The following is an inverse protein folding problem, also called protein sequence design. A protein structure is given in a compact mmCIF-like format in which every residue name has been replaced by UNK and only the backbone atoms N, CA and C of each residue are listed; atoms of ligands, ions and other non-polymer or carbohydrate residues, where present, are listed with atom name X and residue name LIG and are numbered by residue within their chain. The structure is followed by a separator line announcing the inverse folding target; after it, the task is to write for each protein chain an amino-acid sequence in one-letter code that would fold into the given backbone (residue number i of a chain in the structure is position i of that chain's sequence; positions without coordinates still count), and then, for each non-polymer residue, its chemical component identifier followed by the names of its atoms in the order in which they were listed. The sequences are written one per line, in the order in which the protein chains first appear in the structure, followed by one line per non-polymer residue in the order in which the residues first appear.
data_IF_442625530954
#
_entry.id   IF_442625530954
#
_cell.length_a   1.000
_cell.length_b   1.000
_cell.length_c   1.000
_cell.angle_alpha   90.00
_cell.angle_beta   90.00
_cell.angle_gamma   90.00
#
_symmetry.space_group_name_H-M   'P 1'
#
loop_
_entity.id
_entity.type
_entity.pdbx_description
1 polymer ?
#
# COMPACT_ATOMS: atom_id res chain seq x y z
N UNK A 1 23.11 -40.03 -3.32
CA UNK A 1 22.07 -39.41 -2.59
C UNK A 1 20.97 -38.43 -2.90
N UNK A 2 20.14 -38.77 -3.77
CA UNK A 2 19.13 -37.26 -4.19
C UNK A 2 18.09 -37.65 -4.56
N UNK A 3 16.88 -37.23 -3.73
CA UNK A 3 15.96 -36.29 -3.98
C UNK A 3 15.34 -35.54 -2.87
N UNK A 4 15.64 -34.28 -3.22
CA UNK A 4 14.54 -33.44 -2.23
C UNK A 4 13.48 -33.39 -2.55
N UNK A 5 12.72 -33.82 -1.36
CA UNK A 5 10.94 -33.75 -1.37
C UNK A 5 10.36 -32.61 -1.91
N UNK A 6 9.61 -32.55 -3.36
CA UNK A 6 9.22 -31.27 -3.76
C UNK A 6 7.76 -31.62 -3.11
N UNK A 7 7.78 -31.69 -2.08
CA UNK A 7 6.34 -31.30 -2.05
C UNK A 7 5.75 -30.13 -2.41
N UNK A 8 5.97 -29.39 -3.20
CA UNK A 8 5.55 -28.61 -3.82
C UNK A 8 4.41 -28.45 -5.09
N UNK A 9 3.27 -27.72 -4.63
CA UNK A 9 2.27 -27.69 -5.22
C UNK A 9 2.49 -27.04 -7.22
N UNK A 10 2.03 -27.04 -7.92
CA UNK A 10 1.86 -27.33 -8.99
C UNK A 10 1.88 -25.54 -9.00
N UNK A 11 2.25 -24.88 -10.41
CA UNK A 11 2.11 -23.28 -10.56
C UNK A 11 0.52 -23.19 -10.33
N UNK A 12 0.20 -22.25 -9.54
CA UNK A 12 -1.04 -21.98 -9.54
C UNK A 12 -2.37 -22.19 -8.60
N UNK A 13 -1.30 -23.44 -7.59
CA UNK A 13 -2.32 -24.20 -6.34
C UNK A 13 -1.41 -24.21 -4.94
N UNK A 14 -2.12 -24.38 -4.39
CA UNK A 14 -1.56 -23.77 -3.14
C UNK A 14 -2.94 -24.97 -2.15
N UNK A 15 -2.11 -25.28 -0.92
CA UNK A 15 -2.89 -25.42 0.64
C UNK A 15 -2.29 -27.63 0.24
N UNK A 16 -2.99 -27.87 1.31
CA UNK A 16 -2.84 -29.18 1.89
C UNK A 16 -3.46 -30.43 0.01
N UNK A 17 -2.65 -30.91 -0.28
CA UNK A 17 -3.03 -31.80 -1.13
C UNK A 17 -3.07 -31.37 -2.77
N UNK A 18 -2.72 -29.66 -2.42
CA UNK A 18 -2.92 -28.62 -4.03
C UNK A 18 -4.39 -28.74 -4.12
N UNK A 19 -5.55 -28.32 -3.62
CA UNK A 19 -6.68 -28.55 -4.12
C UNK A 19 -7.42 -27.80 -3.74
N UNK A 20 -6.47 -26.40 -3.94
CA UNK A 20 -6.70 -24.83 -3.92
C UNK A 20 -6.64 -24.28 -4.93
N UNK A 21 -6.87 -23.28 -5.95
CA UNK A 21 -6.23 -22.59 -6.97
C UNK A 21 -6.09 -21.14 -6.33
N UNK A 22 -5.17 -20.90 -6.86
CA UNK A 22 -4.40 -19.23 -6.70
C UNK A 22 -5.17 -18.22 -7.76
N UNK A 23 -6.49 -17.91 -7.12
CA UNK A 23 -7.20 -16.90 -7.98
C UNK A 23 -6.89 -15.51 -7.80
N UNK A 24 -5.69 -15.60 -7.52
CA UNK A 24 -5.00 -13.74 -7.13
C UNK A 24 -5.23 -12.60 -8.26
N UNK A 25 -5.23 -11.32 -7.85
CA UNK A 25 -4.95 -10.83 -9.17
C UNK A 25 -3.51 -9.95 -9.48
N UNK A 26 -3.07 -10.82 -10.43
CA UNK A 26 -2.05 -10.68 -10.81
C UNK A 26 -1.05 -9.26 -10.57
N UNK A 27 -1.77 -8.86 -10.96
CA UNK A 27 -1.57 -7.01 -10.80
C UNK A 27 -0.82 -6.69 -9.66
N UNK A 28 -1.52 -7.50 -7.98
CA UNK A 28 -1.75 -6.80 -7.12
C UNK A 28 -0.89 -8.13 -6.05
N UNK A 29 -0.62 -9.45 -6.82
CA UNK A 29 0.03 -10.42 -5.72
C UNK A 29 1.23 -10.35 -6.39
N UNK A 30 2.25 -10.77 -5.49
CA UNK A 30 3.94 -10.89 -5.20
C UNK A 30 3.85 -11.86 -5.77
N UNK A 31 3.09 -13.03 -4.96
CA UNK A 31 3.64 -14.48 -4.80
C UNK A 31 2.56 -15.17 -4.57
N UNK A 32 2.15 -16.55 -5.62
CA UNK A 32 1.12 -17.74 -4.99
C UNK A 32 2.09 -18.27 -4.48
N UNK A 33 1.78 -18.26 -3.24
CA UNK A 33 2.86 -19.31 -2.05
C UNK A 33 2.01 -21.11 -2.24
N UNK A 34 2.56 -22.25 -2.46
CA UNK A 34 1.96 -23.21 -2.21
C UNK A 34 1.60 -23.61 -1.22
N UNK A 35 1.81 -23.21 0.04
CA UNK A 35 1.20 -23.57 1.13
C UNK A 35 0.51 -22.46 1.70
N UNK A 36 0.23 -21.06 1.39
CA UNK A 36 -0.56 -19.91 1.87
C UNK A 36 -1.30 -19.28 0.93
N UNK A 37 -1.28 -19.78 -0.45
CA UNK A 37 -1.76 -19.10 -1.49
C UNK A 37 -1.42 -17.83 -1.60
N UNK A 38 -2.44 -16.99 -1.42
CA UNK A 38 -1.92 -15.57 -2.62
C UNK A 38 -1.42 -14.56 -1.31
N UNK A 39 -0.14 -14.49 -1.74
CA UNK A 39 0.76 -13.06 -0.91
C UNK A 39 0.43 -11.95 -1.56
N UNK A 40 -0.09 -10.37 -1.35
CA UNK A 40 -0.51 -9.58 -1.81
C UNK A 40 0.86 -8.29 -1.81
N UNK A 41 0.50 -7.81 -2.58
CA UNK A 41 1.73 -6.49 -2.54
C UNK A 41 1.46 -5.90 -1.91
N UNK A 42 2.19 -4.53 -1.23
CA UNK A 42 1.98 -3.86 -0.50
C UNK A 42 0.82 -2.63 -0.80
N UNK A 43 -0.24 -2.43 -0.04
CA UNK A 43 -1.19 -1.25 -0.33
C UNK A 43 -2.49 -2.54 -1.12
N UNK A 44 -2.67 -4.11 -0.82
CA UNK A 44 -3.66 -4.98 -1.43
C UNK A 44 -3.73 -6.36 0.14
N UNK A 45 -5.21 -6.46 -0.09
CA UNK A 45 -5.15 -7.49 0.99
C UNK A 45 -6.28 -8.43 0.27
N UNK A 46 -6.70 -8.88 1.38
CA UNK A 46 -8.20 -10.01 0.58
C UNK A 46 -7.65 -11.73 0.29
N UNK A 47 -8.56 -12.50 0.30
CA UNK A 47 -7.89 -14.03 0.12
C UNK A 47 -7.09 -13.89 -1.88
N UNK A 48 -7.74 -12.96 -2.69
CA UNK A 48 -6.90 -12.97 -3.94
C UNK A 48 -6.50 -11.74 -4.58
N UNK A 49 -5.79 -11.01 -3.32
CA UNK A 49 -5.69 -9.66 -3.20
C UNK A 49 -5.97 -8.68 -4.40
N UNK A 50 -7.56 -8.56 -4.34
CA UNK A 50 -8.19 -7.58 -4.93
C UNK A 50 -9.06 -6.20 -4.33
N UNK A 51 -8.70 -6.35 -2.99
CA UNK A 51 -9.22 -5.15 -1.85
C UNK A 51 -7.98 -4.51 -1.80
N UNK A 52 -8.42 -3.00 -2.23
CA UNK A 52 -7.59 -2.15 -1.51
C UNK A 52 -7.32 -1.70 -0.42
N UNK A 53 -6.11 -1.31 0.03
CA UNK A 53 -5.74 -0.90 1.29
C UNK A 53 -6.35 0.53 1.67
N UNK A 54 -6.98 0.92 2.16
CA UNK A 54 -7.56 2.42 2.49
C UNK A 54 -6.43 2.64 3.72
N UNK A 55 -5.30 3.06 3.07
CA UNK A 55 -4.37 3.82 4.46
C UNK A 55 -4.98 4.61 5.29
N UNK A 56 -5.54 5.69 4.50
CA UNK A 56 -5.82 7.00 5.35
C UNK A 56 -7.12 6.64 6.66
N UNK A 57 -7.83 5.70 5.98
CA UNK A 57 -8.83 5.12 7.01
C UNK A 57 -8.26 5.07 8.99
N UNK A 58 -9.05 5.63 9.55
CA UNK A 58 -8.65 5.73 10.81
C UNK A 58 -8.16 4.28 11.99
N UNK A 59 -8.66 3.22 11.38
CA UNK A 59 -7.99 2.10 11.94
C UNK A 59 -6.87 1.95 11.21
N UNK A 60 -6.57 2.29 10.31
CA UNK A 60 -4.55 2.00 9.12
C UNK A 60 -3.99 3.32 9.96
N UNK A 61 -4.29 4.34 9.98
CA UNK A 61 -3.60 5.44 10.54
C UNK A 61 -2.47 5.25 11.50
N UNK A 62 -2.87 4.75 12.45
CA UNK A 62 -2.17 4.15 14.25
C UNK A 62 -1.45 3.01 13.90
N UNK A 63 -1.60 2.18 12.62
CA UNK A 63 -0.51 0.98 12.39
C UNK A 63 0.30 1.52 11.41
N UNK A 64 0.44 2.86 11.10
CA UNK A 64 2.06 3.18 9.81
C UNK A 64 1.81 2.92 9.07
N UNK A 65 0.86 2.80 8.33
CA UNK A 65 0.59 2.22 6.95
C UNK A 65 0.33 3.49 6.17
N UNK A 66 0.82 4.70 6.30
CA UNK A 66 1.03 5.84 5.56
C UNK A 66 1.68 6.99 6.74
N UNK A 67 2.66 7.61 6.73
CA UNK A 67 3.77 8.76 6.60
C UNK A 67 3.19 10.29 6.63
N UNK A 68 1.86 10.51 6.24
CA UNK A 68 1.52 11.58 5.97
C UNK A 68 1.37 12.12 7.83
N UNK A 69 1.40 13.52 7.77
CA UNK A 69 1.62 14.48 9.41
C UNK A 69 0.66 15.86 9.58
N UNK A 70 -0.08 15.37 10.08
CA UNK A 70 -1.08 16.53 10.53
C UNK A 70 -0.33 17.49 10.91
N UNK A 71 0.97 17.54 11.96
CA UNK A 71 1.58 18.66 12.06
C UNK A 71 2.42 19.15 11.56
N UNK A 72 2.93 18.29 9.87
CA UNK A 72 3.09 19.03 8.25
C UNK A 72 1.96 20.04 7.56
N UNK A 73 0.55 19.85 7.99
CA UNK A 73 -0.35 20.59 7.55
C UNK A 73 -0.66 19.79 6.39
N UNK A 74 -0.84 18.06 6.04
CA UNK A 74 -1.01 17.09 4.75
C UNK A 74 -2.01 16.86 5.63
N UNK A 75 -2.74 16.15 4.39
CA UNK A 75 -3.94 15.51 4.05
C UNK A 75 -3.87 13.46 3.40
N UNK A 76 -4.22 13.15 4.16
CA UNK A 76 -4.17 11.27 2.95
C UNK A 76 -4.74 11.34 2.32
N UNK A 77 -4.83 10.95 1.06
CA UNK A 77 -5.61 10.50 0.13
C UNK A 77 -4.95 8.90 -0.32
N UNK A 78 -6.35 8.60 -0.04
CA UNK A 78 -6.35 6.84 -0.39
C UNK A 78 -6.01 6.44 -1.78
N UNK A 79 -5.21 5.53 -2.66
CA UNK A 79 -5.40 5.57 -4.16
C UNK A 79 -5.10 4.02 -3.93
N UNK A 80 -5.37 3.27 -5.42
CA UNK A 80 -5.15 2.18 -5.52
C UNK A 80 -3.73 1.59 -5.38
N UNK A 81 -3.33 0.53 -4.33
CA UNK A 81 -2.61 0.14 -3.94
C UNK A 81 -1.58 1.38 -2.94
N UNK A 82 -2.09 1.95 -2.63
CA UNK A 82 -1.17 2.94 -1.66
C UNK A 82 -1.83 4.01 -1.31
N UNK A 83 -1.20 5.18 -1.00
CA UNK A 83 -1.58 6.57 -0.62
C UNK A 83 -0.74 8.00 -1.02
N UNK A 84 -0.98 8.93 -1.13
CA UNK A 84 -0.66 10.13 -1.66
C UNK A 84 -0.78 11.12 -0.33
N UNK A 85 -0.13 11.53 0.09
CA UNK A 85 -0.24 12.88 1.17
C UNK A 85 0.32 13.96 0.20
N UNK A 86 -1.22 15.27 0.56
CA UNK A 86 -0.93 16.25 -0.27
C UNK A 86 -0.99 17.29 1.26
N UNK A 87 -1.13 18.64 0.71
CA UNK A 87 -1.29 19.85 1.62
C UNK A 87 -2.82 20.10 2.12
N UNK A 88 -2.83 20.62 2.74
CA UNK A 88 -4.54 21.24 3.27
C UNK A 88 -4.88 22.44 2.32
N UNK A 89 -6.00 22.78 2.32
CA UNK A 89 -6.62 24.06 1.73
C UNK A 89 -6.13 25.05 2.25
N UNK A 90 -5.27 25.75 1.13
CA UNK A 90 -4.60 26.85 1.47
C UNK A 90 -3.36 26.88 1.84
N UNK A 91 -2.21 25.89 1.89
CA UNK A 91 -1.33 25.49 1.95
C UNK A 91 -0.54 24.84 0.84
N UNK A 92 0.99 24.82 0.45
CA UNK A 92 1.14 24.82 -0.88
C UNK A 92 2.92 24.01 -0.33
N UNK A 93 2.80 23.08 -1.19
CA UNK A 93 4.39 22.06 -1.01
C UNK A 93 5.17 22.82 -1.51
N UNK A 94 6.65 23.08 -0.29
CA UNK A 94 7.93 24.11 -1.43
C UNK A 94 8.86 22.94 -1.06
N UNK A 95 9.16 21.54 0.01
CA UNK A 95 9.88 21.28 0.39
C UNK A 95 9.53 19.66 0.44
N UNK A 96 9.50 19.25 -0.42
CA UNK A 96 9.79 17.38 -0.04
C UNK A 96 8.55 16.91 0.97
N UNK A 97 7.42 17.15 0.71
CA UNK A 97 6.57 16.95 2.14
C UNK A 97 6.00 18.05 3.02
N UNK A 98 7.20 19.36 3.20
CA UNK A 98 6.30 20.82 4.05
C UNK A 98 5.78 21.38 3.17
N UNK A 99 4.23 21.64 3.79
CA UNK A 99 3.44 22.69 3.19
C UNK A 99 3.54 23.74 4.18
N UNK A 100 3.78 24.83 3.48
CA UNK A 100 3.31 26.10 3.69
C UNK A 100 1.81 26.82 3.16
N UNK A 101 1.65 28.17 4.31
CA UNK A 101 0.08 28.72 3.94
C UNK A 101 0.76 29.45 2.69
N UNK A 102 -0.01 29.14 1.58
CA UNK A 102 0.36 29.98 0.51
C UNK A 102 0.28 31.77 0.74
N UNK A 103 -0.28 32.17 1.59
CA UNK A 103 -0.41 33.92 1.85
C UNK A 103 1.24 34.17 2.07
N UNK A 104 1.99 33.24 2.86
CA UNK A 104 3.30 33.42 3.46
C UNK A 104 4.51 33.14 2.24
N UNK A 105 4.12 32.74 1.19
CA UNK A 105 5.18 32.60 -0.05
C UNK A 105 5.25 33.54 -0.94
N UNK A 106 4.03 34.28 -0.92
CA UNK A 106 3.64 35.44 -1.63
C UNK A 106 4.48 36.89 -1.10
N UNK A 107 4.66 36.79 0.17
CA UNK A 107 4.82 37.55 1.44
C UNK A 107 6.86 37.80 0.74
N UNK A 108 7.13 36.50 0.65
CA UNK A 108 8.88 37.05 0.06
C UNK A 108 8.98 37.51 -1.27
N UNK A 109 7.91 37.54 -2.02
CA UNK A 109 7.87 38.85 -3.80
C UNK A 109 7.91 39.92 -3.36
N UNK A 110 7.35 40.40 -1.96
CA UNK A 110 6.93 42.01 -1.77
C UNK A 110 8.16 42.90 -1.38
N UNK A 111 9.68 42.23 -1.39
CA UNK A 111 10.55 43.07 -1.25
C UNK A 111 11.46 43.27 -2.10
#
# INVERSE_FOLDING_TARGET
MSHVFELACADGKWGVQCNRSCGCVATNTQICDKATGCTCKTGWKGITCSEDIDECSEGTHKLGTHNCSAAFKQFCHNIQGGFKCSCLRGFTEITNGTCVEEGRIYASLLY
#
